data_IF_678545523147
#
_entry.id   IF_678545523147
#
_cell.length_a   1.000
_cell.length_b   1.000
_cell.length_c   1.000
_cell.angle_alpha   90.00
_cell.angle_beta   90.00
_cell.angle_gamma   90.00
#
_symmetry.space_group_name_H-M   'P 1'
#
loop_
_entity.id
_entity.type
_entity.pdbx_description
1 polymer ?
#
# COMPACT_ATOMS: atom_id res chain seq x y z
N UNK A 1 -22.58 16.53 12.02
CA UNK A 1 -22.75 15.70 11.09
C UNK A 1 -22.75 14.07 11.39
N UNK A 2 -23.22 13.39 10.53
CA UNK A 2 -23.76 12.04 10.77
C UNK A 2 -22.16 11.57 10.11
N UNK A 3 -21.03 11.89 9.72
CA UNK A 3 -20.02 11.73 9.15
C UNK A 3 -18.75 11.59 9.98
N UNK A 4 -18.30 10.65 9.75
CA UNK A 4 -17.21 10.15 10.72
C UNK A 4 -15.91 11.37 9.96
N UNK A 5 -14.83 11.98 11.01
CA UNK A 5 -13.94 12.69 10.89
C UNK A 5 -13.05 12.46 9.56
N UNK A 6 -12.62 10.85 9.57
CA UNK A 6 -12.05 10.96 8.40
C UNK A 6 -12.49 10.84 6.42
N UNK A 7 -13.62 10.60 7.02
CA UNK A 7 -14.99 10.75 5.72
C UNK A 7 -15.10 12.07 5.21
N UNK A 8 -14.84 13.27 6.34
CA UNK A 8 -14.90 14.59 6.36
C UNK A 8 -13.56 15.44 5.55
N UNK A 9 -12.71 14.57 5.84
CA UNK A 9 -11.17 14.74 5.63
C UNK A 9 -11.21 14.28 4.26
N UNK A 10 -11.61 13.48 3.60
CA UNK A 10 -12.19 13.00 2.32
C UNK A 10 -12.54 13.85 1.37
N UNK A 11 -13.60 14.31 1.48
CA UNK A 11 -14.23 15.09 1.30
C UNK A 11 -13.75 16.27 1.11
N UNK A 12 -12.72 17.17 1.72
CA UNK A 12 -12.19 18.54 1.86
C UNK A 12 -10.84 17.97 0.93
N UNK A 13 -10.03 17.11 0.76
CA UNK A 13 -9.02 16.42 0.11
C UNK A 13 -9.53 16.60 -1.31
N UNK A 14 -10.83 15.98 -1.41
CA UNK A 14 -11.23 16.31 -3.27
C UNK A 14 -11.23 17.73 -3.80
N UNK A 15 -11.58 18.65 -3.05
CA UNK A 15 -11.74 20.12 -3.06
C UNK A 15 -10.41 20.91 -2.88
N UNK A 16 -9.10 20.45 -2.95
CA UNK A 16 -7.71 21.42 -2.77
C UNK A 16 -7.69 21.89 -3.99
N UNK A 17 -8.24 20.56 -5.14
CA UNK A 17 -7.61 21.55 -6.44
C UNK A 17 -8.55 22.96 -6.65
N UNK A 18 -9.35 23.62 -6.16
CA UNK A 18 -9.53 24.56 -5.73
C UNK A 18 -9.45 26.14 -5.34
N UNK A 19 -8.55 25.50 -4.51
CA UNK A 19 -7.99 26.09 -3.47
C UNK A 19 -6.23 26.38 -3.33
N UNK A 20 -5.65 25.00 -4.08
CA UNK A 20 -4.22 24.94 -4.42
C UNK A 20 -3.82 24.84 -5.85
N UNK A 21 -2.95 25.46 -6.54
CA UNK A 21 -2.53 26.39 -8.10
C UNK A 21 -1.68 24.55 -8.44
N UNK A 22 -1.66 24.81 -9.43
CA UNK A 22 -1.01 22.90 -10.11
C UNK A 22 -1.17 22.17 -9.09
N UNK A 23 -1.97 21.71 -8.54
CA UNK A 23 -2.27 20.69 -7.86
C UNK A 23 -2.64 18.96 -8.52
N UNK A 24 -1.97 18.54 -8.59
CA UNK A 24 -2.92 17.09 -9.44
C UNK A 24 -3.02 16.04 -9.10
N UNK A 25 -4.49 15.81 -8.81
CA UNK A 25 -5.48 14.82 -8.00
C UNK A 25 -5.92 13.38 -8.46
N UNK A 26 -5.91 12.40 -8.64
CA UNK A 26 -6.36 11.48 -8.63
C UNK A 26 -7.87 10.98 -8.17
N UNK A 27 -9.11 10.69 -8.64
CA UNK A 27 -10.06 9.80 -7.54
C UNK A 27 -10.39 8.73 -8.29
N UNK A 28 -10.01 7.96 -7.93
CA UNK A 28 -10.60 6.49 -8.49
C UNK A 28 -11.96 5.66 -7.69
N UNK A 29 -13.23 5.29 -8.10
CA UNK A 29 -14.08 4.63 -7.11
C UNK A 29 -15.43 4.57 -7.53
N UNK A 30 -16.79 4.21 -6.85
CA UNK A 30 -17.69 3.90 -7.37
C UNK A 30 -18.59 4.63 -7.90
N UNK A 31 -19.56 4.60 -8.80
CA UNK A 31 -20.66 5.61 -9.30
C UNK A 31 -21.14 6.05 -7.99
N UNK A 32 -21.80 7.57 -8.03
CA UNK A 32 -22.72 8.14 -7.49
C UNK A 32 -22.34 8.52 -6.18
N UNK A 33 -20.88 8.71 -6.01
CA UNK A 33 -20.17 9.46 -4.93
C UNK A 33 -19.86 11.29 -4.74
N UNK A 34 -19.94 11.37 -6.11
CA UNK A 34 -20.50 13.13 -5.99
C UNK A 34 -19.10 13.35 -6.61
N UNK A 35 -17.95 12.82 -7.30
CA UNK A 35 -16.67 13.28 -7.38
C UNK A 35 -16.82 14.39 -8.55
N UNK A 36 -17.53 13.74 -9.92
CA UNK A 36 -17.62 15.46 -10.77
C UNK A 36 -18.23 16.14 -10.28
N UNK A 37 -18.94 16.67 -9.69
CA UNK A 37 -19.99 17.08 -8.74
C UNK A 37 -19.65 18.42 -7.97
N UNK A 38 -18.88 17.87 -7.29
CA UNK A 38 -17.86 18.48 -6.17
C UNK A 38 -17.23 19.73 -6.86
N UNK A 39 -16.51 19.21 -8.02
CA UNK A 39 -15.71 20.00 -8.58
C UNK A 39 -16.81 21.10 -9.76
N UNK A 40 -17.71 20.52 -10.45
CA UNK A 40 -18.40 21.39 -10.85
C UNK A 40 -19.34 22.54 -10.70
N UNK A 41 -19.98 21.72 -9.28
CA UNK A 41 -20.81 22.48 -8.68
C UNK A 41 -20.37 23.53 -7.30
N UNK A 42 -19.51 23.77 -7.01
CA UNK A 42 -18.82 24.85 -6.35
C UNK A 42 -17.86 25.35 -6.97
N UNK A 43 -17.61 25.31 -7.83
CA UNK A 43 -16.77 27.06 -8.31
C UNK A 43 -17.53 27.31 -9.75
N UNK A 44 -17.57 28.38 -10.34
CA UNK A 44 -17.53 28.98 -11.48
C UNK A 44 -16.16 28.87 -12.20
N UNK A 45 -15.42 28.73 -11.29
CA UNK A 45 -13.41 28.65 -12.20
C UNK A 45 -12.92 26.98 -12.36
N UNK A 46 -13.80 26.23 -12.56
CA UNK A 46 -13.62 24.52 -12.27
C UNK A 46 -14.26 24.45 -14.11
N UNK A 47 -13.12 23.81 -15.14
CA UNK A 47 -13.64 23.30 -15.91
C UNK A 47 -14.13 21.47 -16.14
N UNK A 48 -14.83 20.99 -16.60
CA UNK A 48 -14.94 19.48 -16.74
C UNK A 48 -15.09 19.37 -17.96
N UNK A 49 -14.14 17.91 -18.12
CA UNK A 49 -13.92 17.59 -19.69
C UNK A 49 -14.33 16.19 -20.01
N UNK A 50 -15.13 15.72 -20.60
CA UNK A 50 -15.54 14.59 -20.85
C UNK A 50 -15.31 14.06 -21.97
N UNK A 51 -14.49 13.68 -22.30
CA UNK A 51 -13.43 12.39 -23.22
C UNK A 51 -12.59 13.38 -23.92
N UNK A 52 -12.32 13.09 -25.00
CA UNK A 52 -10.43 13.25 -25.46
C UNK A 52 -10.50 14.92 -26.23
N UNK A 53 -9.47 15.48 -25.81
CA UNK A 53 -9.33 17.10 -25.72
C UNK A 53 -7.84 17.22 -26.75
N UNK A 54 -7.71 18.30 -27.52
CA UNK A 54 -6.54 18.43 -28.21
C UNK A 54 -5.91 19.56 -27.30
N UNK A 55 -4.13 19.47 -27.95
CA UNK A 55 -3.16 20.06 -27.17
C UNK A 55 -3.99 21.55 -27.41
N UNK A 56 -4.85 22.39 -28.49
CA UNK A 56 -5.13 23.61 -28.50
C UNK A 56 -5.99 23.81 -27.47
N UNK A 57 -6.98 22.89 -27.39
CA UNK A 57 -7.82 23.28 -26.29
C UNK A 57 -7.19 23.47 -24.81
N UNK A 58 -6.75 22.84 -24.41
CA UNK A 58 -5.80 22.81 -23.30
C UNK A 58 -4.79 23.34 -23.10
N UNK A 59 -3.70 23.79 -24.09
CA UNK A 59 -2.41 24.50 -23.54
C UNK A 59 -2.49 25.71 -24.74
N UNK A 60 -4.01 26.21 -25.13
CA UNK A 60 -3.81 27.39 -26.63
C UNK A 60 -3.23 27.18 -27.50
N UNK A 61 -3.16 28.10 -28.35
CA UNK A 61 -2.86 28.06 -29.87
C UNK A 61 -1.18 28.90 -29.53
N UNK A 62 -0.83 28.26 -30.94
CA UNK A 62 0.81 28.93 -31.41
C UNK A 62 0.57 30.45 -31.66
N UNK A 63 1.40 31.40 -30.79
CA UNK A 63 0.93 32.75 -31.24
C UNK A 63 0.51 33.21 -30.49
N UNK A 64 -0.26 32.83 -29.06
CA UNK A 64 -0.67 33.16 -28.14
C UNK A 64 -1.99 33.84 -27.83
N UNK A 65 -2.66 33.84 -29.50
CA UNK A 65 -3.91 34.42 -30.08
C UNK A 65 -5.30 33.99 -29.50
N UNK A 66 -5.52 32.74 -28.76
CA UNK A 66 -5.75 31.98 -27.37
C UNK A 66 -5.29 31.56 -26.41
N UNK A 67 -6.01 31.36 -25.24
CA UNK A 67 -5.26 31.21 -24.11
C UNK A 67 -5.93 29.68 -24.48
N UNK A 68 -5.52 28.99 -23.62
CA UNK A 68 -6.01 27.75 -23.40
C UNK A 68 -6.50 27.51 -21.73
N UNK A 69 -6.83 26.03 -21.58
CA UNK A 69 -8.06 25.88 -20.85
C UNK A 69 -7.21 25.88 -19.15
N UNK A 70 -5.88 25.31 -19.37
CA UNK A 70 -5.00 25.48 -17.78
C UNK A 70 -4.56 26.42 -17.67
N UNK A 71 -4.91 27.94 -18.23
CA UNK A 71 -4.32 29.31 -17.94
C UNK A 71 -5.65 29.94 -17.34
N UNK A 72 -6.78 29.75 -17.94
CA UNK A 72 -7.75 30.31 -18.06
C UNK A 72 -8.72 29.69 -16.58
N UNK A 73 -8.93 28.50 -16.54
CA UNK A 73 -9.68 27.68 -15.31
C UNK A 73 -8.67 27.69 -14.25
N UNK A 74 -9.01 27.83 -12.85
CA UNK A 74 -8.30 27.36 -11.40
C UNK A 74 -8.47 25.67 -11.26
N UNK A 75 -9.24 25.14 -12.00
CA UNK A 75 -8.94 23.40 -12.45
C UNK A 75 -9.64 23.04 -13.41
N UNK A 76 -9.14 22.19 -14.01
CA UNK A 76 -9.65 21.26 -15.25
C UNK A 76 -9.85 20.19 -14.71
N UNK A 77 -10.77 19.24 -14.38
CA UNK A 77 -10.89 18.04 -14.37
C UNK A 77 -11.41 17.39 -15.19
N UNK A 78 -11.16 15.91 -15.37
CA UNK A 78 -11.43 15.05 -16.90
C UNK A 78 -12.16 13.95 -15.55
N UNK A 79 -13.23 14.15 -16.33
CA UNK A 79 -14.75 13.11 -15.93
C UNK A 79 -14.41 11.86 -16.85
N UNK A 80 -14.45 10.59 -16.15
CA UNK A 80 -14.49 9.07 -16.86
C UNK A 80 -13.69 9.55 -17.80
N UNK A 81 -11.97 9.01 -16.97
CA UNK A 81 -10.90 8.92 -17.18
C UNK A 81 -10.54 8.05 -18.11
N UNK A 82 -11.36 6.37 -17.94
CA UNK A 82 -11.69 5.44 -19.21
C UNK A 82 -11.89 6.01 -20.54
N UNK A 83 -12.99 7.03 -20.92
CA UNK A 83 -12.84 7.54 -22.09
C UNK A 83 -11.87 8.20 -22.87
N UNK A 84 -10.65 8.82 -21.87
CA UNK A 84 -9.44 9.49 -22.87
C UNK A 84 -8.79 8.17 -23.12
N UNK A 85 -9.21 7.46 -24.02
CA UNK A 85 -8.28 6.03 -24.61
C UNK A 85 -7.57 6.93 -26.41
N UNK A 86 -8.84 7.86 -26.63
CA UNK A 86 -8.52 8.57 -27.56
C UNK A 86 -7.70 9.92 -27.65
N UNK A 87 -7.29 10.19 -26.75
CA UNK A 87 -6.30 11.09 -26.23
C UNK A 87 -4.71 10.99 -26.88
N UNK A 88 -4.94 12.00 -27.60
CA UNK A 88 -2.97 12.46 -28.49
C UNK A 88 -1.87 12.10 -27.09
N UNK A 89 -0.97 11.41 -28.26
CA UNK A 89 0.08 11.39 -27.55
C UNK A 89 0.96 12.72 -26.88
N UNK A 90 0.53 13.59 -27.65
CA UNK A 90 1.16 14.73 -27.65
C UNK A 90 0.39 15.40 -26.57
N UNK A 91 -0.86 15.01 -26.48
CA UNK A 91 -1.83 16.26 -25.22
C UNK A 91 -1.02 15.39 -23.77
N UNK A 92 -0.89 13.88 -23.93
CA UNK A 92 -0.21 13.50 -22.63
C UNK A 92 0.91 13.60 -22.23
N UNK A 93 1.90 13.98 -22.96
CA UNK A 93 3.27 14.25 -22.80
C UNK A 93 3.30 16.01 -22.57
N UNK A 94 2.51 16.98 -22.87
CA UNK A 94 2.25 18.14 -22.60
C UNK A 94 2.02 18.09 -21.30
N UNK A 95 0.94 17.47 -21.10
CA UNK A 95 0.28 17.49 -19.22
C UNK A 95 1.47 16.77 -18.50
N UNK A 96 2.28 16.26 -18.73
CA UNK A 96 3.25 15.36 -17.87
C UNK A 96 4.41 16.76 -17.52
N UNK A 97 5.11 17.52 -18.50
CA UNK A 97 5.66 18.85 -18.96
C UNK A 97 4.86 19.37 -17.62
N UNK A 98 3.72 19.96 -17.82
CA UNK A 98 2.59 20.83 -16.98
C UNK A 98 2.53 20.33 -15.45
N UNK A 99 2.58 19.02 -15.21
CA UNK A 99 2.17 18.70 -14.08
C UNK A 99 3.54 18.86 -13.05
N UNK A 100 4.94 18.77 -13.95
CA UNK A 100 5.82 18.80 -13.13
C UNK A 100 6.14 20.28 -12.41
N UNK A 101 5.95 21.03 -13.51
CA UNK A 101 6.50 22.72 -13.20
C UNK A 101 5.30 23.83 -13.25
N UNK A 102 4.02 23.59 -13.86
CA UNK A 102 2.91 24.64 -13.73
C UNK A 102 3.36 24.63 -15.26
N UNK A 103 4.43 24.68 -16.03
CA UNK A 103 5.11 25.17 -17.16
C UNK A 103 4.71 24.29 -18.35
N UNK A 104 4.83 25.28 -19.91
CA UNK A 104 4.34 24.74 -21.13
C UNK A 104 5.12 25.09 -22.31
N UNK A 105 5.29 24.53 -23.32
CA UNK A 105 6.17 25.22 -24.48
C UNK A 105 5.32 25.03 -25.52
N UNK A 106 4.78 26.52 -26.51
CA UNK A 106 4.04 26.81 -27.35
C UNK A 106 4.87 27.18 -28.40
N UNK A 107 5.24 26.40 -29.63
CA UNK A 107 6.06 26.99 -30.50
C UNK A 107 7.74 27.40 -30.14
N UNK A 108 7.99 28.42 -29.85
CA UNK A 108 9.00 28.85 -29.28
C UNK A 108 8.98 29.58 -28.16
N UNK A 109 7.42 29.96 -27.69
CA UNK A 109 7.39 30.59 -26.44
C UNK A 109 7.23 29.67 -24.95
N UNK A 110 7.80 29.90 -23.82
CA UNK A 110 7.50 28.96 -22.68
C UNK A 110 6.35 30.06 -21.99
N UNK A 111 5.15 29.24 -21.75
CA UNK A 111 3.79 29.79 -21.27
C UNK A 111 3.73 28.91 -20.10
N UNK A 112 3.09 29.75 -18.82
CA UNK A 112 2.81 29.37 -17.68
C UNK A 112 1.14 29.02 -17.52
N UNK A 113 0.88 28.65 -17.17
CA UNK A 113 -0.64 27.98 -16.10
C UNK A 113 -1.04 27.32 -14.86
N UNK A 114 -1.91 28.10 -14.55
CA UNK A 114 -2.07 28.07 -12.70
C UNK A 114 -3.24 26.59 -12.49
N UNK A 115 -4.25 26.10 -13.56
CA UNK A 115 -5.33 25.28 -13.18
C UNK A 115 -4.28 24.17 -12.52
N UNK A 116 -5.28 23.36 -11.59
CA UNK A 116 -4.71 22.49 -10.77
C UNK A 116 -5.58 20.69 -11.72
N UNK A 117 -5.20 19.86 -11.77
CA UNK A 117 -5.45 18.94 -12.90
C UNK A 117 -6.56 17.63 -11.95
N UNK A 118 -7.61 17.60 -12.11
CA UNK A 118 -8.29 15.94 -11.36
C UNK A 118 -8.92 15.33 -12.35
N UNK A 119 -8.43 14.07 -12.09
CA UNK A 119 -8.75 13.35 -13.08
C UNK A 119 -9.92 11.94 -12.01
N UNK A 120 -11.07 11.92 -12.71
CA UNK A 120 -12.11 11.10 -12.06
C UNK A 120 -12.41 9.93 -12.89
N UNK A 121 -12.89 8.68 -12.23
CA UNK A 121 -12.91 7.34 -12.39
C UNK A 121 -13.98 7.06 -11.73
N UNK A 122 -13.90 5.18 -12.87
CA UNK A 122 -14.91 4.33 -11.83
C UNK A 122 -14.07 3.01 -12.05
N UNK A 123 -14.38 2.63 -11.03
CA UNK A 123 -13.83 1.54 -10.59
C UNK A 123 -14.73 0.29 -11.56
N UNK A 124 -13.79 -0.89 -11.99
CA UNK A 124 -15.22 -2.05 -12.34
C UNK A 124 -15.55 -3.00 -11.33
N UNK A 125 -14.46 -3.06 -10.00
CA UNK A 125 -13.99 -4.08 -9.48
C UNK A 125 -14.28 -3.61 -7.97
N UNK A 126 -14.42 -4.38 -6.88
CA UNK A 126 -14.32 -4.06 -5.75
C UNK A 126 -12.60 -3.84 -5.53
N UNK A 127 -12.46 -2.74 -4.85
CA UNK A 127 -10.81 -2.58 -4.14
C UNK A 127 -9.48 -4.08 -4.40
N UNK A 128 -10.71 -4.32 -3.07
CA UNK A 128 -10.18 -5.78 -2.62
C UNK A 128 -9.43 -7.25 -3.43
N UNK A 129 -10.14 -6.82 -4.55
CA UNK A 129 -10.01 -7.81 -5.55
C UNK A 129 -9.58 -7.48 -6.63
N UNK A 130 -9.04 -5.61 -7.06
CA UNK A 130 -8.12 -4.96 -8.20
C UNK A 130 -6.90 -5.09 -7.18
N UNK A 131 -6.86 -5.19 -6.06
CA UNK A 131 -5.34 -5.19 -5.28
C UNK A 131 -4.62 -6.75 -5.13
N UNK A 132 -5.28 -7.40 -5.45
CA UNK A 132 -5.06 -8.75 -5.35
C UNK A 132 -4.55 -9.18 -7.23
N UNK A 133 -5.17 -8.67 -7.97
CA UNK A 133 -5.35 -9.12 -9.51
C UNK A 133 -4.49 -8.29 -10.19
N UNK A 134 -4.01 -7.10 -9.90
CA UNK A 134 -3.83 -6.16 -10.87
C UNK A 134 -3.48 -4.97 -9.80
N UNK A 135 -3.69 -3.61 -10.38
CA UNK A 135 -3.58 -2.72 -9.25
C UNK A 135 -4.38 -1.19 -9.97
N UNK A 136 -4.04 -0.30 -8.91
CA UNK A 136 -5.56 0.64 -8.54
C UNK A 136 -5.56 1.30 -9.33
N UNK A 137 -5.02 1.42 -10.83
CA UNK A 137 -4.66 2.46 -11.67
C UNK A 137 -4.94 1.57 -13.40
N UNK A 138 -5.48 0.26 -13.27
CA UNK A 138 -6.40 -0.52 -14.03
C UNK A 138 -7.55 0.25 -14.81
N UNK A 139 -8.19 0.71 -14.36
CA UNK A 139 -9.28 1.89 -14.96
C UNK A 139 -8.69 2.67 -15.90
N UNK A 140 -7.73 3.20 -15.50
CA UNK A 140 -7.00 4.56 -16.61
C UNK A 140 -6.77 3.45 -18.08
N UNK A 141 -6.90 4.56 -19.23
CA UNK A 141 -6.82 4.69 -20.41
C UNK A 141 -5.33 3.84 -20.52
N UNK A 142 -4.51 3.05 -21.48
CA UNK A 142 -3.56 2.82 -21.85
C UNK A 142 -2.58 4.21 -22.09
N UNK A 143 -3.06 5.32 -22.82
CA UNK A 143 -2.11 6.05 -23.36
C UNK A 143 -1.55 6.62 -21.65
N UNK A 144 -2.27 6.64 -20.48
CA UNK A 144 -1.73 7.12 -19.37
C UNK A 144 -1.33 5.98 -18.45
N UNK A 145 -2.07 4.79 -17.91
CA UNK A 145 -1.43 4.38 -17.47
C UNK A 145 -0.15 3.35 -17.96
N UNK A 146 -0.01 3.19 -18.99
CA UNK A 146 1.67 3.43 -19.60
C UNK A 146 2.68 4.32 -19.66
N UNK A 147 2.67 5.49 -19.07
CA UNK A 147 3.26 6.34 -19.10
C UNK A 147 3.26 6.68 -17.54
N UNK A 148 4.14 5.99 -16.76
CA UNK A 148 4.59 5.89 -15.42
C UNK A 148 5.06 7.24 -14.92
N UNK A 149 6.05 8.07 -15.99
CA UNK A 149 6.65 9.18 -15.24
C UNK A 149 5.36 10.57 -15.12
N UNK A 150 4.21 10.42 -16.01
CA UNK A 150 2.76 11.14 -15.78
C UNK A 150 1.88 10.71 -14.58
N UNK A 151 2.35 9.34 -14.24
CA UNK A 151 1.60 8.96 -12.80
C UNK A 151 2.07 9.26 -11.75
N UNK A 152 3.67 9.40 -11.62
CA UNK A 152 4.59 9.98 -10.57
C UNK A 152 4.59 11.26 -10.47
N UNK A 153 4.11 11.90 -11.61
CA UNK A 153 3.18 13.39 -11.20
C UNK A 153 2.11 13.47 -10.45
N UNK A 154 1.77 13.14 -10.31
CA UNK A 154 0.03 13.09 -9.53
C UNK A 154 0.67 13.21 -7.91
N UNK A 155 -0.21 14.61 -7.41
CA UNK A 155 0.21 14.69 -5.69
C UNK A 155 -0.57 13.52 -4.58
N UNK A 156 -2.19 13.86 -5.45
CA UNK A 156 -2.28 12.60 -4.55
C UNK A 156 -3.66 11.50 -5.30
N UNK A 157 -3.84 10.21 -4.70
CA UNK A 157 -5.07 9.38 -5.04
C UNK A 157 -5.35 9.05 -4.08
N UNK A 158 -6.92 10.16 -4.34
CA UNK A 158 -8.00 9.73 -3.35
C UNK A 158 -8.53 8.57 -3.17
N UNK A 159 -9.22 7.75 -2.28
CA UNK A 159 -9.56 6.43 -2.39
C UNK A 159 -11.07 6.74 -2.70
N UNK A 160 -11.43 6.79 -3.54
CA UNK A 160 -12.78 7.17 -4.13
C UNK A 160 -13.97 6.31 -3.47
N UNK A 161 -13.67 4.75 -3.33
CA UNK A 161 -14.26 3.51 -2.99
C UNK A 161 -14.58 4.12 -1.00
N UNK A 162 -13.67 4.87 -0.49
CA UNK A 162 -14.05 4.81 1.08
C UNK A 162 -15.45 5.85 1.17
N UNK A 163 -15.49 6.71 -0.41
CA UNK A 163 -16.52 8.07 0.35
C UNK A 163 -17.99 7.13 -0.67
N UNK A 164 -18.99 7.09 0.40
CA UNK A 164 -20.28 6.47 0.29
C UNK A 164 -20.87 7.30 -0.56
N UNK A 165 -21.79 6.49 -1.40
CA UNK A 165 -22.72 7.19 -2.55
C UNK A 165 -23.72 8.36 -1.52
N UNK A 166 -23.66 9.55 -2.25
CA UNK A 166 -24.11 10.58 -1.57
C UNK A 166 -25.86 10.13 -1.61
N UNK A 167 -26.91 10.41 0.01
CA UNK A 167 -28.19 10.41 0.48
C UNK A 167 -28.11 12.09 1.05
N UNK A 168 -29.35 11.61 1.32
CA UNK A 168 -29.86 12.73 1.43
C UNK A 168 -29.58 13.46 3.44
N UNK A 169 -29.43 12.48 4.41
CA UNK A 169 -28.73 12.60 5.18
C UNK A 169 -27.11 13.26 5.32
N UNK A 170 -26.46 13.06 3.89
CA UNK A 170 -25.35 13.58 3.94
C UNK A 170 -25.29 15.35 4.04
N UNK A 171 -26.26 15.72 3.36
CA UNK A 171 -26.83 17.02 3.29
C UNK A 171 -26.89 18.09 4.86
N UNK A 172 -26.77 18.80 5.08
CA UNK A 172 -27.52 19.58 6.18
C UNK A 172 -28.75 20.96 5.98
N UNK A 173 -29.34 20.69 6.86
CA UNK A 173 -30.38 21.66 6.70
C UNK A 173 -30.02 23.14 7.41
N UNK A 174 -29.08 23.22 7.98
CA UNK A 174 -28.62 24.42 8.43
C UNK A 174 -27.82 25.28 7.09
N UNK A 175 -27.60 26.56 7.41
CA UNK A 175 -27.19 27.51 6.50
C UNK A 175 -25.47 27.28 6.34
N UNK A 176 -25.23 27.30 5.24
CA UNK A 176 -23.95 26.83 4.76
C UNK A 176 -23.35 28.67 3.95
N UNK A 177 -22.19 28.14 3.15
CA UNK A 177 -21.58 29.62 2.32
C UNK A 177 -22.30 28.99 1.49
N UNK A 178 -22.67 31.03 0.68
CA UNK A 178 -22.87 31.16 -0.62
C UNK A 178 -21.73 30.28 -1.38
N UNK A 179 -22.02 29.27 -2.92
CA UNK A 179 -21.19 29.03 -3.46
C UNK A 179 -19.99 29.86 -4.14
N UNK A 180 -20.70 30.95 -4.37
CA UNK A 180 -19.73 32.03 -4.92
C UNK A 180 -18.76 32.42 -4.23
N UNK A 181 -19.25 32.99 -3.26
CA UNK A 181 -18.29 33.58 -1.71
C UNK A 181 -17.00 32.39 -1.53
N UNK A 182 -17.57 31.78 -1.34
CA UNK A 182 -16.62 30.00 -1.27
C UNK A 182 -15.65 30.02 -2.73
N UNK A 183 -16.17 30.06 -3.53
CA UNK A 183 -15.07 29.81 -4.49
C UNK A 183 -13.79 31.04 -5.04
N UNK A 184 -14.73 31.97 -4.82
CA UNK A 184 -13.83 33.58 -4.34
C UNK A 184 -12.99 33.77 -3.29
N UNK A 185 -13.23 33.34 -2.20
CA UNK A 185 -12.81 32.71 -0.85
C UNK A 185 -11.29 31.54 -1.10
N UNK A 186 -11.40 30.64 -1.86
CA UNK A 186 -11.27 29.82 -2.60
C UNK A 186 -9.95 30.34 -3.28
N UNK A 187 -10.18 31.11 -4.41
CA UNK A 187 -9.68 31.02 -5.34
C UNK A 187 -7.93 32.36 -4.69
N UNK A 188 -8.93 33.22 -3.65
CA UNK A 188 -7.55 33.84 -3.21
C UNK A 188 -6.90 33.26 -2.64
N UNK A 189 -7.11 32.17 -1.67
CA UNK A 189 -6.79 31.44 -1.06
C UNK A 189 -5.11 30.69 -1.58
N UNK A 190 -5.56 30.60 -2.97
CA UNK A 190 -5.00 29.88 -4.32
C UNK A 190 -3.56 30.83 -4.09
N UNK A 191 -3.22 32.36 -4.00
CA UNK A 191 -2.18 33.01 -3.58
C UNK A 191 -1.11 32.85 -2.94
N UNK A 192 -1.76 31.85 -1.39
CA UNK A 192 -0.87 31.93 -0.05
C UNK A 192 -0.29 30.82 -0.21
N UNK A 193 0.57 30.47 0.40
CA UNK A 193 1.81 29.31 0.55
C UNK A 193 1.77 28.67 2.00
N UNK A 194 1.37 27.54 1.73
CA UNK A 194 1.69 26.89 3.97
C UNK A 194 2.20 25.78 3.45
N UNK A 195 2.97 25.29 2.19
CA UNK A 195 4.10 24.16 2.09
C UNK A 195 4.86 23.85 3.07
N UNK A 196 5.27 25.10 4.15
CA UNK A 196 6.52 25.05 5.18
C UNK A 196 6.12 25.11 6.24
N UNK A 197 4.62 24.53 6.56
CA UNK A 197 3.90 24.64 7.90
C UNK A 197 4.11 23.40 8.78
N UNK A 198 4.46 22.14 7.82
CA UNK A 198 5.04 21.12 8.15
C UNK A 198 6.42 21.29 9.07
N UNK A 199 7.17 22.13 8.63
CA UNK A 199 8.49 22.09 9.30
C UNK A 199 8.64 22.66 10.78
N UNK A 200 6.87 23.00 11.24
CA UNK A 200 7.42 23.53 12.74
C UNK A 200 7.34 22.24 13.28
N UNK A 201 6.51 21.49 13.57
CA UNK A 201 6.46 20.41 13.80
C UNK A 201 7.08 19.13 13.78
N UNK A 202 7.21 18.64 12.49
CA UNK A 202 7.68 17.36 11.61
C UNK A 202 8.73 17.86 10.48
N UNK A 203 9.21 16.56 10.54
CA UNK A 203 10.25 16.18 9.43
C UNK A 203 9.81 15.52 8.27
N UNK A 204 9.53 15.21 7.39
CA UNK A 204 9.20 14.46 6.23
C UNK A 204 10.76 12.96 6.16
N UNK A 205 10.37 12.17 6.04
CA UNK A 205 11.52 10.70 6.07
C UNK A 205 12.27 10.83 5.03
N UNK A 206 13.44 10.55 5.38
CA UNK A 206 14.86 10.85 4.28
C UNK A 206 14.58 9.96 3.34
N UNK A 207 13.65 9.06 3.11
CA UNK A 207 13.17 7.82 1.98
C UNK A 207 12.60 8.41 0.75
N UNK A 208 11.75 10.22 1.16
CA UNK A 208 10.76 10.63 0.12
C UNK A 208 11.79 11.10 -0.55
N UNK A 209 11.59 10.53 -2.01
CA UNK A 209 12.09 11.74 -3.21
C UNK A 209 11.81 13.01 -3.15
N UNK A 210 12.23 13.81 -4.21
CA UNK A 210 11.97 15.64 -4.14
C UNK A 210 10.43 15.71 -4.39
N UNK A 211 10.36 14.63 -5.56
CA UNK A 211 8.77 14.66 -5.65
C UNK A 211 7.45 14.39 -4.75
N UNK A 212 8.02 13.20 -4.02
CA UNK A 212 7.15 13.07 -2.71
C UNK A 212 6.69 14.44 -1.67
N UNK A 213 8.11 14.72 -1.94
CA UNK A 213 8.38 15.68 -0.72
C UNK A 213 7.18 17.06 -1.30
N UNK A 214 7.68 17.25 -2.46
CA UNK A 214 6.74 18.34 -2.98
C UNK A 214 5.19 18.08 -3.00
N UNK A 215 4.80 16.93 -3.50
CA UNK A 215 3.32 15.96 -3.47
C UNK A 215 2.69 15.94 -1.85
N UNK A 216 3.39 15.59 -1.11
CA UNK A 216 2.78 15.63 0.03
C UNK A 216 2.48 17.32 1.02
N UNK A 217 3.80 18.07 0.57
CA UNK A 217 3.58 19.49 0.63
C UNK A 217 2.12 20.33 0.02
N UNK A 218 2.49 19.80 -1.04
CA UNK A 218 0.88 20.52 -1.42
C UNK A 218 -0.20 20.15 -1.01
N UNK A 219 -0.66 18.79 -0.29
CA UNK A 219 -1.91 18.16 0.04
C UNK A 219 -1.49 18.88 1.28
N UNK A 220 -0.83 18.89 1.93
CA UNK A 220 -0.72 19.78 3.39
C UNK A 220 -1.16 21.10 3.24
N UNK A 221 -0.28 21.65 2.13
CA UNK A 221 -0.72 23.08 1.98
C UNK A 221 -2.17 23.61 1.54
N UNK A 222 -3.08 22.73 0.95
CA UNK A 222 -4.26 22.83 0.45
C UNK A 222 -4.67 22.46 1.36
N UNK A 223 -5.15 21.55 2.10
CA UNK A 223 -5.96 20.90 3.06
C UNK A 223 -5.63 22.27 4.39
N UNK A 224 -4.51 22.85 4.16
CA UNK A 224 -4.50 23.86 5.85
C UNK A 224 -5.32 25.38 4.91
N UNK A 225 -5.33 25.19 3.99
CA UNK A 225 -6.45 26.37 3.32
C UNK A 225 -7.73 26.50 3.40
N UNK A 226 -7.92 24.84 3.63
CA UNK A 226 -9.47 24.63 3.50
C UNK A 226 -9.89 24.76 4.90
N UNK A 227 -9.18 24.07 6.08
CA UNK A 227 -9.29 24.21 7.75
C UNK A 227 -8.75 25.11 8.36
N UNK A 228 -7.74 25.68 8.01
CA UNK A 228 -7.02 27.01 8.63
C UNK A 228 -6.32 27.90 8.00
N UNK A 229 -7.54 28.55 6.88
CA UNK A 229 -6.77 29.58 6.26
C UNK A 229 -6.25 30.97 7.09
N UNK A 230 -6.30 31.03 8.30
CA UNK A 230 -5.41 31.60 9.06
C UNK A 230 -4.13 31.20 9.67
N UNK A 231 -3.20 29.72 9.05
CA UNK A 231 -2.34 29.23 8.69
C UNK A 231 -2.01 29.22 9.80
N UNK A 232 -2.49 29.20 11.25
CA UNK A 232 -1.98 28.87 12.77
C UNK A 232 -2.78 27.41 12.92
N UNK A 233 -2.17 26.53 13.30
CA UNK A 233 -2.90 24.89 13.45
C UNK A 233 -1.77 24.27 14.60
N UNK A 234 -2.63 23.25 15.13
CA UNK A 234 -2.10 22.64 16.53
C UNK A 234 -1.35 21.57 15.77
N UNK A 235 -0.30 21.15 16.50
CA UNK A 235 0.94 19.73 16.22
C UNK A 235 -0.81 18.81 15.74
N UNK A 236 -1.28 18.45 16.56
CA UNK A 236 -2.38 17.55 16.12
C UNK A 236 -3.04 17.37 15.08
N UNK A 237 -3.70 18.63 14.88
CA UNK A 237 -4.33 18.58 13.35
C UNK A 237 -3.55 18.89 12.48
N UNK A 238 -2.62 19.57 12.38
CA UNK A 238 -1.08 18.99 11.23
C UNK A 238 -0.68 17.89 11.14
N UNK A 239 -0.57 17.15 12.36
CA UNK A 239 -0.51 15.72 12.27
C UNK A 239 -0.93 14.81 11.38
N UNK A 240 -2.45 15.07 11.35
CA UNK A 240 -3.74 14.46 10.92
C UNK A 240 -3.99 14.73 9.38
N UNK A 241 -3.26 16.15 9.25
CA UNK A 241 -3.33 16.41 7.88
C UNK A 241 -2.12 15.88 6.93
N UNK A 242 -1.12 15.62 7.85
CA UNK A 242 -0.04 15.58 7.23
C UNK A 242 0.23 13.45 6.82
N UNK A 243 -0.73 13.27 8.07
CA UNK A 243 -0.90 11.29 7.80
C UNK A 243 -1.75 11.15 6.41
N UNK A 244 -3.01 11.88 6.45
CA UNK A 244 -3.84 11.82 5.04
C UNK A 244 -3.07 12.05 3.79
N UNK A 245 -1.71 13.37 4.04
CA UNK A 245 -1.54 13.99 2.70
C UNK A 245 -0.04 12.63 2.11
N UNK A 246 0.40 12.31 2.90
CA UNK A 246 1.61 11.11 3.00
C UNK A 246 0.95 9.98 2.38
N UNK A 247 -0.44 9.46 2.93
CA UNK A 247 -1.06 8.30 2.59
C UNK A 247 -1.77 8.23 0.70
N UNK A 248 -2.16 9.27 0.98
CA UNK A 248 -2.07 9.96 -0.66
C UNK A 248 -1.28 9.80 -2.03
N UNK A 249 0.10 10.05 -1.20
CA UNK A 249 1.36 9.70 -1.89
C UNK A 249 1.65 8.58 -1.88
N UNK A 250 1.34 7.91 -1.16
CA UNK A 250 2.06 6.35 -0.48
C UNK A 250 1.43 5.91 -1.82
N UNK A 251 0.15 6.19 -1.84
CA UNK A 251 -0.95 5.56 -2.60
C UNK A 251 -0.48 5.31 -3.87
N UNK A 252 0.19 6.02 -4.60
CA UNK A 252 0.41 6.53 -5.99
C UNK A 252 1.97 5.85 -6.18
N UNK A 253 2.92 5.92 -5.34
CA UNK A 253 3.49 5.18 -5.43
C UNK A 253 4.07 3.73 -5.26
N UNK A 254 3.03 2.84 -4.28
CA UNK A 254 2.42 1.63 -4.44
C UNK A 254 2.09 1.14 -5.86
N UNK A 255 1.38 2.01 -6.23
CA UNK A 255 0.53 1.15 -7.66
C UNK A 255 1.68 1.36 -8.70
N UNK A 256 2.84 2.53 -8.69
CA UNK A 256 3.71 2.41 -9.49
C UNK A 256 4.65 1.10 -9.50
N UNK A 257 4.83 0.56 -8.16
CA UNK A 257 5.82 -0.34 -7.87
C UNK A 257 4.82 -2.08 -8.11
N UNK A 258 3.54 -1.63 -7.92
CA UNK A 258 2.77 -3.01 -8.55
C UNK A 258 2.97 -2.98 -9.79
N UNK A 259 3.09 -2.06 -10.89
CA UNK A 259 3.61 -1.73 -12.30
C UNK A 259 4.63 -2.12 -13.00
N UNK A 260 5.40 -2.57 -11.85
CA UNK A 260 6.77 -3.37 -12.02
C UNK A 260 8.01 -1.80 -12.37
N UNK A 261 8.00 -0.71 -12.55
CA UNK A 261 9.09 0.20 -12.40
C UNK A 261 10.04 0.07 -11.50
N UNK A 262 11.15 -0.74 -11.72
CA UNK A 262 12.54 -0.98 -10.14
C UNK A 262 12.65 0.11 -9.49
N UNK A 263 12.62 1.31 -10.53
CA UNK A 263 12.93 2.72 -9.44
C UNK A 263 11.61 2.92 -8.21
N UNK A 264 10.84 2.33 -8.19
CA UNK A 264 9.75 2.72 -7.55
C UNK A 264 9.92 1.88 -6.23
N UNK A 265 10.50 0.81 -6.20
CA UNK A 265 11.01 -0.14 -5.11
C UNK A 265 11.19 -0.25 -3.30
N UNK A 266 11.83 1.22 -3.21
CA UNK A 266 11.82 1.69 -2.20
C UNK A 266 11.35 2.49 -1.84
N UNK A 267 10.19 2.77 -1.08
CA UNK A 267 9.62 3.49 -0.72
C UNK A 267 9.00 3.49 0.93
N UNK A 268 9.78 3.79 1.72
CA UNK A 268 9.11 4.21 3.07
C UNK A 268 8.76 5.09 3.31
N UNK A 269 7.74 5.56 3.40
CA UNK A 269 6.36 6.82 3.60
C UNK A 269 6.40 7.18 4.72
N UNK A 270 7.16 8.29 5.42
CA UNK A 270 7.66 8.44 6.79
C UNK A 270 7.59 10.00 7.04
N UNK A 271 7.38 10.24 9.01
CA UNK A 271 7.44 11.59 9.31
C UNK A 271 8.33 11.47 10.48
N UNK A 272 8.82 12.27 11.08
CA UNK A 272 9.65 12.30 12.08
C UNK A 272 9.22 14.04 13.17
N UNK A 273 9.10 13.68 13.96
CA UNK A 273 8.22 14.37 15.17
C UNK A 273 9.78 15.35 15.72
N UNK A 274 9.39 16.57 15.25
CA UNK A 274 10.68 16.97 15.76
C UNK A 274 11.40 17.04 16.69
N UNK A 275 10.54 16.80 17.88
CA UNK A 275 10.59 17.34 19.41
C UNK A 275 11.27 15.97 20.04
N UNK A 276 10.55 14.76 19.64
CA UNK A 276 10.39 13.43 20.10
C UNK A 276 11.88 13.14 19.25
N UNK A 277 11.96 13.31 18.10
CA UNK A 277 12.89 12.50 17.12
C UNK A 277 12.14 10.92 16.88
N UNK A 278 11.03 11.11 17.35
CA UNK A 278 10.23 9.74 17.05
C UNK A 278 9.96 9.46 15.51
N UNK A 279 10.09 9.15 14.69
CA UNK A 279 9.86 8.28 13.26
C UNK A 279 8.50 7.45 12.87
N UNK A 280 7.59 8.00 12.36
CA UNK A 280 6.10 7.39 12.30
C UNK A 280 6.06 7.10 10.36
N UNK A 281 6.12 5.84 10.49
CA UNK A 281 5.45 5.37 9.15
C UNK A 281 3.91 5.59 8.83
N UNK A 282 3.56 5.18 7.70
CA UNK A 282 2.45 5.70 7.34
C UNK A 282 2.00 4.68 6.09
N UNK A 283 1.16 3.96 6.66
CA UNK A 283 0.48 2.92 5.86
C UNK A 283 -0.84 3.57 4.66
N UNK A 284 -0.72 2.52 3.69
CA UNK A 284 -2.09 2.72 3.18
C UNK A 284 -3.24 1.00 3.36
N UNK A 285 -4.35 1.41 4.03
CA UNK A 285 -5.52 0.80 4.36
C UNK A 285 -5.72 -0.22 3.56
N UNK A 286 -5.58 -0.11 1.85
CA UNK A 286 -6.33 -1.01 1.10
C UNK A 286 -5.07 -2.33 0.75
N UNK A 287 -3.70 -1.88 0.77
CA UNK A 287 -2.61 -3.07 0.79
C UNK A 287 -2.14 -3.47 1.87
N UNK A 288 -3.34 -3.26 3.21
CA UNK A 288 -3.06 -3.86 4.09
C UNK A 288 -2.18 -3.84 5.31
N UNK A 289 -2.38 -3.27 6.23
CA UNK A 289 -1.96 -3.91 7.12
C UNK A 289 -2.68 -4.86 7.84
N UNK A 290 -3.43 -5.75 6.68
CA UNK A 290 -3.65 -7.12 7.06
C UNK A 290 -2.87 -7.42 8.01
N UNK A 291 -2.81 -7.53 9.45
CA UNK A 291 -2.17 -8.48 10.38
C UNK A 291 -2.53 -9.63 9.81
N UNK A 292 -1.86 -10.30 8.89
CA UNK A 292 -2.28 -11.58 8.06
C UNK A 292 -1.65 -12.52 8.85
N UNK A 293 -0.44 -11.88 9.78
CA UNK A 293 -0.03 -12.57 10.55
C UNK A 293 -0.15 -11.54 11.96
N UNK A 294 -1.08 -12.62 12.86
CA UNK A 294 -1.41 -11.86 13.85
C UNK A 294 -0.43 -11.86 14.84
N UNK A 295 -0.45 -10.75 15.76
CA UNK A 295 0.27 -10.35 16.80
C UNK A 295 -0.32 -11.21 18.47
N UNK A 296 -1.20 -12.00 18.25
CA UNK A 296 -2.32 -12.78 19.20
C UNK A 296 -1.17 -13.76 19.03
N UNK A 297 -1.55 -14.67 20.27
CA UNK A 297 -0.98 -16.00 19.99
C UNK A 297 -1.53 -16.98 19.54
N UNK A 298 -1.00 -17.71 19.25
CA UNK A 298 -1.50 -18.43 18.23
C UNK A 298 -1.94 -20.18 18.86
N UNK A 299 -3.39 -20.64 18.51
CA UNK A 299 -3.14 -22.09 19.18
C UNK A 299 -2.12 -22.76 18.43
N UNK A 300 -1.86 -23.72 19.43
CA UNK A 300 -0.93 -24.85 19.37
C UNK A 300 -1.02 -25.12 17.94
N UNK A 301 0.18 -25.71 16.89
CA UNK A 301 0.02 -26.62 15.74
C UNK A 301 -0.26 -25.20 14.59
N UNK A 302 -0.62 -24.27 15.00
CA UNK A 302 -0.19 -23.17 14.02
C UNK A 302 0.69 -22.01 13.80
N UNK A 303 1.02 -21.63 12.59
CA UNK A 303 2.33 -21.30 12.41
C UNK A 303 2.05 -20.22 11.04
N UNK A 304 3.41 -19.49 10.83
CA UNK A 304 3.62 -18.72 9.58
C UNK A 304 4.84 -18.90 8.93
N UNK A 305 4.76 -19.14 7.57
CA UNK A 305 5.57 -19.49 6.89
C UNK A 305 6.07 -18.50 5.69
N UNK A 306 6.66 -18.32 4.39
CA UNK A 306 6.91 -17.85 3.63
C UNK A 306 7.72 -18.66 2.57
N UNK A 307 7.42 -18.35 1.05
CA UNK A 307 8.62 -19.17 0.09
C UNK A 307 8.54 -17.67 -1.25
N UNK A 308 9.55 -18.05 -1.88
CA UNK A 308 9.47 -17.69 -2.89
C UNK A 308 9.58 -18.28 -4.06
N UNK A 309 8.93 -18.11 -4.96
CA UNK A 309 9.18 -18.31 -6.75
C UNK A 309 10.59 -18.39 -7.62
N UNK A 310 10.45 -18.64 -8.28
CA UNK A 310 11.62 -18.38 -9.14
C UNK A 310 11.90 -16.96 -10.01
N UNK A 311 10.51 -16.48 -10.20
CA UNK A 311 10.18 -15.29 -10.69
C UNK A 311 10.34 -13.87 -9.69
N UNK A 312 10.34 -14.39 -8.33
CA UNK A 312 10.55 -12.95 -7.53
C UNK A 312 8.98 -13.29 -6.35
N UNK A 313 8.29 -13.56 -6.91
CA UNK A 313 6.65 -13.78 -6.51
C UNK A 313 6.97 -14.31 -4.77
N UNK A 314 6.40 -13.71 -3.85
CA UNK A 314 6.29 -14.48 -2.52
C UNK A 314 4.75 -14.54 -2.33
N UNK A 315 4.94 -16.09 -1.45
CA UNK A 315 3.76 -16.57 -1.12
C UNK A 315 3.74 -16.54 0.46
N UNK A 316 3.01 -15.93 0.97
CA UNK A 316 2.57 -16.04 2.41
C UNK A 316 1.63 -17.18 3.00
N UNK A 317 1.24 -17.91 3.70
CA UNK A 317 1.32 -19.24 4.42
C UNK A 317 1.16 -19.48 5.47
N UNK A 318 -0.38 -19.85 6.31
CA UNK A 318 -0.73 -20.53 7.72
C UNK A 318 -0.84 -21.40 7.32
N UNK A 319 0.06 -22.44 8.14
CA UNK A 319 0.16 -23.82 7.90
C UNK A 319 -0.23 -24.49 9.65
N UNK A 320 -1.56 -25.01 9.30
CA UNK A 320 -2.54 -25.74 11.04
C UNK A 320 -2.06 -26.95 10.64
N UNK A 321 -2.08 -27.21 12.09
CA UNK A 321 -1.79 -29.06 12.42
C UNK A 321 -2.68 -29.32 13.14
N UNK A 322 -3.97 -30.07 12.99
CA UNK A 322 -4.54 -31.25 14.12
C UNK A 322 -4.24 -32.63 14.37
N UNK A 323 -3.97 -32.86 15.48
CA UNK A 323 -4.43 -34.35 15.48
C UNK A 323 -6.06 -35.34 16.23
N UNK A 324 -5.70 -36.25 15.99
CA UNK A 324 -6.64 -37.28 16.23
C UNK A 324 -6.16 -38.62 16.39
N UNK A 325 -6.93 -39.62 17.37
CA UNK A 325 -6.54 -40.78 17.85
C UNK A 325 -6.25 -41.58 16.63
N UNK A 326 -4.80 -42.40 15.95
CA UNK A 326 -5.15 -42.91 14.72
C UNK A 326 -3.30 -43.67 15.17
N UNK A 327 -2.95 -43.77 13.94
CA UNK A 327 -1.77 -44.38 13.58
C UNK A 327 -0.44 -43.87 12.95
N UNK A 328 -0.57 -42.79 12.99
CA UNK A 328 0.86 -42.00 12.40
C UNK A 328 0.63 -42.09 11.38
N UNK A 329 -0.51 -41.83 10.77
CA UNK A 329 -0.65 -41.13 9.36
C UNK A 329 -1.30 -39.74 8.90
N UNK A 330 -0.75 -38.94 8.39
CA UNK A 330 -0.32 -37.67 7.56
C UNK A 330 -1.77 -37.57 6.56
N UNK A 331 -2.61 -36.84 6.95
CA UNK A 331 -3.79 -36.52 6.25
C UNK A 331 -3.62 -34.75 5.85
N UNK A 332 -4.02 -34.55 4.53
CA UNK A 332 -4.08 -33.52 3.91
C UNK A 332 -5.45 -32.71 3.54
N UNK A 333 -5.93 -31.61 4.05
CA UNK A 333 -6.87 -30.80 3.92
C UNK A 333 -6.79 -29.86 2.94
N UNK A 334 -7.88 -29.49 1.84
CA UNK A 334 -7.15 -28.70 1.12
C UNK A 334 -6.32 -29.10 -0.42
N UNK A 335 -6.41 -27.71 -0.59
CA UNK A 335 -5.74 -28.31 -2.53
C UNK A 335 -4.14 -27.65 -1.65
N UNK A 336 -3.25 -28.47 -1.58
CA UNK A 336 -1.81 -28.23 -1.51
C UNK A 336 -1.02 -28.18 -2.56
N UNK A 337 -0.61 -27.75 -3.00
CA UNK A 337 0.37 -27.79 -3.87
C UNK A 337 1.70 -29.11 -3.97
N UNK A 338 2.25 -29.32 -5.23
CA UNK A 338 2.92 -30.35 -4.88
C UNK A 338 3.89 -30.45 -4.15
N UNK A 339 4.55 -29.80 -4.44
CA UNK A 339 6.24 -29.52 -3.83
C UNK A 339 5.81 -29.67 -2.66
N UNK A 340 4.89 -28.84 -1.92
CA UNK A 340 4.73 -28.42 -0.46
C UNK A 340 4.27 -29.70 -0.21
N UNK A 341 3.44 -30.56 -0.10
CA UNK A 341 3.32 -31.45 -0.06
C UNK A 341 4.41 -32.82 -0.13
N UNK A 342 5.09 -32.70 -0.74
CA UNK A 342 6.20 -33.42 -0.92
C UNK A 342 7.37 -33.05 0.47
N UNK A 343 7.52 -31.73 0.69
CA UNK A 343 8.28 -31.28 1.89
C UNK A 343 7.59 -31.64 3.08
N UNK A 344 6.31 -31.52 3.12
CA UNK A 344 5.80 -31.90 4.60
C UNK A 344 6.06 -33.59 4.58
N UNK A 345 6.46 -34.57 3.85
CA UNK A 345 6.11 -35.42 3.72
C UNK A 345 7.40 -36.32 4.05
N UNK A 346 8.43 -35.39 3.64
CA UNK A 346 10.24 -35.77 3.92
C UNK A 346 10.26 -35.05 5.39
N UNK A 347 9.43 -34.13 6.19
CA UNK A 347 9.65 -33.36 7.21
C UNK A 347 8.94 -34.59 8.13
N UNK A 348 7.86 -35.11 7.86
CA UNK A 348 7.10 -36.10 8.66
C UNK A 348 8.34 -37.36 9.16
N UNK A 349 8.70 -37.76 8.17
CA UNK A 349 9.58 -39.23 7.70
C UNK A 349 10.55 -38.65 8.77
N UNK A 350 11.37 -37.51 8.52
CA UNK A 350 12.22 -37.35 9.43
C UNK A 350 11.81 -37.27 11.07
N UNK A 351 10.89 -37.14 11.16
CA UNK A 351 9.85 -36.91 12.64
C UNK A 351 9.83 -38.22 13.07
N UNK A 352 9.33 -38.99 12.75
CA UNK A 352 9.41 -40.33 13.07
C UNK A 352 10.25 -41.29 13.07
N UNK A 353 11.62 -41.10 12.23
CA UNK A 353 12.24 -41.42 12.48
C UNK A 353 13.28 -41.14 13.44
N UNK A 354 13.63 -39.66 14.08
CA UNK A 354 13.66 -39.13 15.16
C UNK A 354 12.87 -39.21 16.30
N UNK A 355 11.79 -39.67 16.80
CA UNK A 355 11.26 -39.42 17.66
C UNK A 355 11.41 -39.75 19.31
N UNK A 356 12.32 -40.44 19.06
CA UNK A 356 12.94 -40.44 20.53
C UNK A 356 13.84 -39.25 20.95
N UNK A 357 14.82 -38.61 20.22
CA UNK A 357 15.34 -37.73 20.03
C UNK A 357 14.38 -35.77 20.63
N UNK A 358 13.05 -35.56 19.85
CA UNK A 358 12.63 -35.25 20.19
C UNK A 358 11.20 -35.46 21.48
N UNK A 359 11.89 -36.42 22.15
CA UNK A 359 11.04 -36.89 23.05
C UNK A 359 9.41 -36.74 23.00
N UNK A 360 8.87 -37.42 21.68
CA UNK A 360 7.18 -37.29 21.07
C UNK A 360 7.45 -38.87 20.63
N UNK A 361 7.92 -39.94 21.25
CA UNK A 361 7.68 -41.28 20.90
C UNK A 361 6.35 -41.68 20.98
N UNK A 362 6.20 -41.84 22.31
CA UNK A 362 4.17 -41.96 22.46
C UNK A 362 3.14 -41.45 21.83
N UNK A 363 3.67 -39.64 21.50
CA UNK A 363 1.91 -39.17 21.22
C UNK A 363 2.37 -39.63 19.78
N UNK A 364 3.10 -39.47 18.77
CA UNK A 364 3.74 -39.59 17.44
C UNK A 364 3.11 -40.81 16.99
N UNK A 365 3.10 -42.07 17.83
CA UNK A 365 2.50 -43.45 17.55
C UNK A 365 1.15 -43.60 17.41
N UNK A 366 0.49 -42.81 17.87
CA UNK A 366 -1.10 -43.25 18.40
C UNK A 366 -1.78 -42.15 17.80
N UNK A 367 -1.72 -41.18 17.18
CA UNK A 367 -2.17 -39.68 16.51
C UNK A 367 -1.76 -40.13 15.22
N UNK A 368 -3.60 -39.36 14.63
CA UNK A 368 -2.96 -38.81 13.03
C UNK A 368 -2.85 -37.34 13.26
N UNK A 369 -2.16 -36.92 11.91
CA UNK A 369 -2.21 -35.81 11.82
C UNK A 369 -2.69 -35.32 10.46
N UNK A 370 -3.67 -34.10 10.83
CA UNK A 370 -4.12 -33.42 10.01
C UNK A 370 -3.60 -32.30 9.41
N UNK A 371 -3.19 -31.98 8.15
CA UNK A 371 -2.41 -30.80 7.87
C UNK A 371 -3.27 -30.04 6.91
N UNK A 372 -3.63 -28.82 7.02
CA UNK A 372 -3.61 -27.86 5.96
C UNK A 372 -2.83 -26.58 5.77
N UNK A 373 -2.49 -26.00 4.38
CA UNK A 373 -1.87 -24.77 4.29
C UNK A 373 -2.79 -23.61 3.47
N UNK A 374 -2.93 -22.55 4.00
CA UNK A 374 -4.00 -21.29 3.52
C UNK A 374 -2.75 -20.45 2.95
N UNK A 375 -2.94 -20.37 2.09
CA UNK A 375 -1.78 -19.14 0.99
C UNK A 375 -3.29 -17.58 1.66
N UNK A 376 -2.61 -17.02 2.09
CA UNK A 376 -2.68 -15.74 2.41
C UNK A 376 -2.89 -14.51 1.72
N UNK A 377 -2.41 -14.62 0.66
CA UNK A 377 -1.53 -14.04 -0.45
C UNK A 377 -2.42 -14.33 -1.56
N UNK A 378 -2.64 -15.49 -2.41
CA UNK A 378 -3.65 -16.21 -3.16
C UNK A 378 -2.32 -16.10 -4.40
N UNK A 379 -1.21 -16.41 -3.97
CA UNK A 379 0.30 -15.98 -5.14
C UNK A 379 0.21 -17.19 -5.43
N UNK A 380 -0.35 -18.76 -5.08
CA UNK A 380 -0.01 -19.69 -5.50
C UNK A 380 1.33 -20.91 -5.56
N UNK A 381 2.22 -19.89 -4.64
CA UNK A 381 3.72 -20.04 -5.14
C UNK A 381 4.09 -21.59 -4.06
N UNK A 382 5.06 -22.24 -5.33
CA UNK A 382 5.26 -23.41 -4.45
C UNK A 382 6.41 -23.53 -3.21
N UNK A 383 6.43 -23.63 -2.02
CA UNK A 383 7.28 -23.83 -1.23
C UNK A 383 7.77 -25.21 -0.31
N UNK A 384 8.84 -25.22 -0.22
CA UNK A 384 9.69 -26.37 0.74
C UNK A 384 9.34 -25.56 2.36
N UNK A 385 8.47 -26.11 3.08
CA UNK A 385 8.02 -25.56 4.57
C UNK A 385 8.09 -26.24 5.18
N UNK A 386 9.38 -27.49 5.38
CA UNK A 386 9.58 -28.61 6.01
C UNK A 386 9.63 -28.41 7.72
N UNK A 387 10.26 -27.28 8.02
CA UNK A 387 10.47 -26.83 9.15
C UNK A 387 9.36 -26.39 10.10
N UNK A 388 9.06 -25.39 9.21
CA UNK A 388 7.41 -24.95 9.87
C UNK A 388 6.55 -26.28 9.94
N UNK A 389 6.35 -27.01 9.22
CA UNK A 389 5.62 -27.88 9.54
C UNK A 389 6.12 -29.22 11.05
N UNK A 390 7.53 -29.21 10.76
CA UNK A 390 8.16 -30.01 11.95
C UNK A 390 7.81 -29.18 13.60
N UNK A 391 7.92 -27.81 13.32
CA UNK A 391 7.42 -26.85 14.50
C UNK A 391 6.48 -26.85 14.94
N UNK A 392 5.03 -27.10 13.84
CA UNK A 392 3.55 -26.95 14.18
C UNK A 392 3.63 -28.48 14.92
N UNK A 393 4.39 -29.75 14.20
CA UNK A 393 3.85 -30.76 14.98
C UNK A 393 4.20 -30.87 16.12
N UNK A 394 5.37 -30.39 16.51
CA UNK A 394 5.80 -29.91 17.94
C UNK A 394 5.40 -29.52 18.97
N UNK A 395 4.88 -28.56 18.22
CA UNK A 395 4.00 -27.47 19.12
C UNK A 395 3.41 -27.81 19.65
N UNK A 396 2.18 -28.40 19.00
CA UNK A 396 0.70 -29.15 19.25
C UNK A 396 1.34 -30.61 20.08
N UNK A 397 1.99 -31.27 20.01
CA UNK A 397 2.29 -32.30 20.98
C UNK A 397 2.62 -31.89 22.09
N UNK A 398 3.05 -31.30 22.69
CA UNK A 398 3.98 -30.06 23.75
C UNK A 398 2.79 -29.31 24.15
N UNK A 399 1.62 -29.20 23.56
CA UNK A 399 0.31 -28.28 23.98
C UNK A 399 1.17 -26.60 23.89
N UNK A 400 2.22 -26.40 23.61
CA UNK A 400 2.74 -25.16 23.67
C UNK A 400 2.51 -24.47 22.09
N UNK A 401 1.98 -22.50 22.76
CA UNK A 401 1.93 -21.98 21.69
C UNK A 401 2.96 -21.27 21.26
N UNK A 402 2.94 -20.81 19.67
CA UNK A 402 4.48 -20.26 19.12
C UNK A 402 4.45 -18.87 19.75
N UNK A 403 5.69 -18.62 19.43
CA UNK A 403 5.49 -17.25 19.56
C UNK A 403 4.55 -15.96 18.88
N UNK A 404 4.27 -15.30 19.42
CA UNK A 404 3.37 -14.17 18.40
C UNK A 404 4.02 -13.68 17.47
N UNK A 405 3.42 -13.23 16.12
CA UNK A 405 4.12 -12.51 15.33
C UNK A 405 5.19 -13.06 14.41
N UNK A 406 5.17 -14.39 14.40
CA UNK A 406 6.44 -15.62 14.24
C UNK A 406 6.49 -15.97 12.98
N UNK A 407 7.21 -15.56 12.07
CA UNK A 407 7.83 -16.27 10.41
C UNK A 407 8.63 -17.18 10.65
N UNK A 408 7.98 -18.49 10.20
CA UNK A 408 9.36 -19.76 10.32
C UNK A 408 9.66 -19.73 8.51
N UNK A 409 11.12 -19.57 8.25
CA UNK A 409 11.40 -19.96 6.90
C UNK A 409 12.35 -20.65 7.21
N UNK A 410 12.77 -22.26 6.14
CA UNK A 410 13.50 -23.19 5.85
C UNK A 410 12.81 -24.23 5.37
N UNK A 411 13.93 -24.98 4.77
CA UNK A 411 13.26 -26.38 4.82
C UNK A 411 14.47 -27.47 5.54
N UNK A 412 14.11 -28.77 5.48
CA UNK A 412 15.11 -29.80 5.25
C UNK A 412 15.18 -30.67 4.36
N UNK A 413 16.38 -31.58 4.52
CA UNK A 413 16.83 -32.77 4.04
C UNK A 413 15.88 -34.17 4.73
N UNK A 414 16.18 -35.29 3.96
CA UNK A 414 15.57 -36.17 4.53
C UNK A 414 16.57 -36.89 6.02
N UNK A 415 17.66 -36.06 6.05
CA UNK A 415 18.35 -36.94 7.30
C UNK A 415 18.49 -35.88 8.35
N UNK A 416 17.60 -34.64 7.81
CA UNK A 416 17.41 -33.43 8.80
C UNK A 416 18.29 -31.84 8.91
N UNK A 417 18.93 -32.46 7.97
CA UNK A 417 20.01 -30.93 7.40
C UNK A 417 19.16 -29.84 6.81
N UNK A 418 19.15 -29.01 7.41
CA UNK A 418 18.35 -27.66 7.10
C UNK A 418 19.26 -27.32 5.72
N UNK A 419 17.60 -26.61 4.93
CA UNK A 419 17.74 -25.98 3.71
C UNK A 419 17.82 -24.56 3.88
N UNK A 420 18.80 -24.04 3.50
CA UNK A 420 18.38 -22.13 3.30
C UNK A 420 17.24 -22.03 2.44
N UNK A 421 16.93 -20.92 2.58
CA UNK A 421 15.98 -20.01 1.69
C UNK A 421 16.62 -19.69 0.36
N UNK A 422 16.02 -19.60 -0.79
CA UNK A 422 16.96 -18.85 -1.97
C UNK A 422 17.05 -17.71 -1.85
N UNK A 423 15.80 -16.63 -1.20
CA UNK A 423 16.27 -15.23 -0.84
C UNK A 423 15.69 -14.92 0.50
N UNK A 424 15.76 -14.29 0.70
CA UNK A 424 15.63 -13.77 2.33
C UNK A 424 15.09 -12.54 2.57
N UNK A 425 15.42 -11.59 1.23
CA UNK A 425 14.86 -9.91 1.40
C UNK A 425 13.24 -10.06 1.18
N UNK A 426 13.09 -10.67 -0.19
CA UNK A 426 11.20 -10.44 -0.66
C UNK A 426 10.23 -11.22 1.03
N UNK A 427 10.70 -12.15 1.64
CA UNK A 427 9.56 -12.76 2.48
C UNK A 427 9.65 -12.17 3.64
N UNK A 428 10.93 -11.65 4.12
CA UNK A 428 10.97 -10.80 5.46
C UNK A 428 10.49 -8.99 5.33
N UNK A 429 10.17 -8.90 4.09
CA UNK A 429 9.85 -7.32 3.52
C UNK A 429 8.64 -7.83 3.50
N UNK A 430 7.91 -9.02 2.94
CA UNK A 430 6.19 -8.91 3.08
C UNK A 430 5.34 -9.58 4.05
N UNK A 431 6.48 -10.39 4.91
CA UNK A 431 5.87 -11.18 5.87
C UNK A 431 5.82 -9.43 7.54
N UNK A 432 7.23 -8.77 7.35
CA UNK A 432 7.02 -7.07 8.21
C UNK A 432 5.87 -6.32 8.01
N UNK A 433 5.52 -6.38 6.58
CA UNK A 433 4.53 -5.74 5.95
C UNK A 433 2.58 -6.47 6.49
N UNK A 434 3.15 -7.64 6.33
CA UNK A 434 2.06 -8.62 7.05
C UNK A 434 1.71 -8.17 8.72
N UNK A 435 2.84 -7.81 9.21
CA UNK A 435 2.61 -7.66 11.00
C UNK A 435 3.43 -8.93 11.19
N UNK A 436 4.50 -9.26 10.59
CA UNK A 436 5.32 -10.00 11.34
C UNK A 436 6.29 -9.05 12.43
N UNK A 437 6.93 -9.62 13.79
CA UNK A 437 7.56 -9.08 14.85
C UNK A 437 8.79 -9.67 14.85
N UNK A 438 8.69 -11.21 14.58
CA UNK A 438 9.58 -12.16 14.54
C UNK A 438 10.08 -12.94 13.45
N UNK A 439 11.37 -13.28 13.16
CA UNK A 439 12.01 -14.24 11.85
C UNK A 439 12.40 -15.16 12.06
N UNK A 440 12.24 -16.72 12.11
CA UNK A 440 13.13 -17.98 12.26
C UNK A 440 13.73 -18.24 11.56
N UNK A 441 14.99 -18.26 10.95
CA UNK A 441 15.48 -17.85 9.89
C UNK A 441 17.33 -19.28 9.79
N UNK A 442 16.94 -20.18 8.97
CA UNK A 442 18.43 -20.66 8.81
C UNK A 442 19.38 -20.14 8.85
N UNK A 443 20.34 -20.64 10.03
CA UNK A 443 21.97 -19.76 10.05
C UNK A 443 22.93 -19.85 8.72
N UNK A 444 22.44 -20.88 7.50
CA UNK A 444 23.19 -20.60 6.50
C UNK A 444 22.76 -19.07 5.38
N UNK A 445 21.58 -18.43 6.01
CA UNK A 445 21.38 -17.80 5.02
C UNK A 445 22.07 -16.36 6.06
N UNK A 446 23.00 -16.33 6.90
CA UNK A 446 22.80 -15.48 7.91
C UNK A 446 23.84 -14.45 6.99
N UNK A 447 24.58 -14.41 5.72
CA UNK A 447 25.04 -13.86 4.80
C UNK A 447 24.11 -12.88 3.92
N UNK A 448 23.00 -13.52 3.47
CA UNK A 448 22.02 -12.53 3.01
C UNK A 448 21.31 -12.26 3.28
N UNK A 449 21.63 -12.05 4.96
CA UNK A 449 21.05 -10.70 5.88
C UNK A 449 21.98 -9.43 6.09
N UNK A 450 22.47 -9.28 5.70
CA UNK A 450 23.53 -8.35 5.03
C UNK A 450 22.88 -7.42 4.07
N UNK A 451 22.04 -8.22 3.21
CA UNK A 451 21.04 -7.59 2.03
C UNK A 451 19.80 -7.16 2.34
N UNK A 452 19.24 -7.12 3.50
CA UNK A 452 17.91 -6.66 4.06
C UNK A 452 18.15 -5.85 4.50
N UNK A 453 16.63 -4.68 4.02
CA UNK A 453 16.77 -3.69 4.46
C UNK A 453 16.95 -3.05 5.95
N UNK A 454 17.51 -1.94 6.24
CA UNK A 454 17.45 -1.55 7.85
C UNK A 454 16.34 -1.63 8.41
N UNK A 455 15.18 -1.06 7.32
CA UNK A 455 13.67 -0.89 8.20
C UNK A 455 13.25 -2.39 8.25
N UNK A 456 13.46 -3.40 7.30
CA UNK A 456 13.07 -4.56 8.01
C UNK A 456 13.48 -5.23 8.98
N UNK A 457 14.78 -5.16 9.45
CA UNK A 457 15.55 -5.24 10.71
C UNK A 457 15.06 -4.51 11.98
N UNK A 458 14.51 -3.55 12.12
CA UNK A 458 14.52 -2.65 13.30
C UNK A 458 12.74 -3.02 13.54
N UNK A 459 12.70 -3.61 12.27
CA UNK A 459 10.60 -4.04 12.47
C UNK A 459 10.20 -5.99 13.00
N UNK A 460 11.29 -6.37 12.74
CA UNK A 460 11.87 -8.22 12.79
C UNK A 460 12.83 -8.47 13.32
N UNK A 461 12.67 -9.17 14.80
CA UNK A 461 13.85 -9.87 14.86
C UNK A 461 14.06 -10.89 14.47
N UNK A 462 15.45 -10.89 14.15
CA UNK A 462 15.69 -12.25 13.51
C UNK A 462 16.13 -12.99 14.33
N UNK A 463 15.81 -14.19 14.57
CA UNK A 463 15.88 -15.61 15.05
C UNK A 463 16.87 -17.07 14.25
N UNK A 464 18.38 -16.67 14.59
CA UNK A 464 18.71 -18.12 13.88
C UNK A 464 18.81 -19.01 14.16
N UNK A 465 18.78 -20.65 13.76
CA UNK A 465 18.46 -21.85 13.77
C UNK A 465 19.51 -22.30 13.23
N UNK A 466 20.58 -23.18 13.58
CA UNK A 466 21.15 -24.13 12.71
C UNK A 466 20.47 -25.64 12.88
N UNK A 467 20.17 -25.86 13.97
CA UNK A 467 19.41 -28.01 14.11
C UNK A 467 17.43 -27.00 14.28
N UNK A 468 16.73 -28.43 13.83
CA UNK A 468 15.24 -28.70 14.07
C UNK A 468 15.10 -28.50 15.13
N UNK A 469 15.71 -28.77 16.38
CA UNK A 469 15.27 -28.77 17.85
C UNK A 469 15.52 -26.82 18.24
N UNK A 470 17.02 -26.82 18.03
CA UNK A 470 17.18 -25.63 18.43
C UNK A 470 15.57 -24.67 17.85
N UNK A 471 15.33 -25.21 16.24
CA UNK A 471 14.42 -24.02 16.03
C UNK A 471 13.41 -24.17 16.90
N UNK A 472 12.52 -25.06 17.15
CA UNK A 472 11.62 -25.69 17.66
C UNK A 472 11.07 -24.59 19.05
N UNK A 473 12.53 -24.83 19.58
CA UNK A 473 12.51 -24.19 21.17
C UNK A 473 12.26 -22.81 20.92
N UNK A 474 13.48 -22.62 20.28
CA UNK A 474 13.00 -20.71 20.15
C UNK A 474 11.52 -20.36 19.63
N UNK A 475 11.22 -21.31 18.46
CA UNK A 475 10.13 -20.71 18.33
C UNK A 475 8.94 -21.06 19.39
N UNK A 476 9.08 -21.83 19.87
CA UNK A 476 8.16 -21.88 21.38
C UNK A 476 8.11 -21.03 22.43
N UNK A 477 9.43 -20.23 22.39
CA UNK A 477 10.32 -19.92 23.86
C UNK A 477 10.17 -20.87 24.93
N UNK A 478 10.83 -22.16 24.58
CA UNK A 478 11.30 -22.71 25.42
C UNK A 478 12.49 -22.66 25.90
N UNK A 479 12.91 -22.80 27.17
CA UNK A 479 14.44 -22.75 27.33
C UNK A 479 15.12 -23.97 27.88
#
# INVERSE_FOLDING_TARGET
SVMERRLKLLFLLRLIPLGERNYNLIELGPRGTGKSYAIQELSPYAALLTGPTTVANLFGQQQGRYKGMVQIWDVVGFDEVADLQKMPKEVITMLKTYCESGQFQRGQEAMAGYASLALFGNTQQPVDVMVQTSHLFAPLPDVIRDDMAFIDRLHCYLPGWEVPKMRNEHFTDHYGFVVDYLAEALRDLGKHNFTETIDHYFSLGAHLNARDRKAVRRTVSGLMKLLHPHGQVSQTDLEEILRLAIEGRRRVKEQLKKMGAFEYHQTAFSYQINDTGEECVVSVPEQGGRDLISADPLPPGTLYTAAVSSDGTVGLYRLEVSVASGTSKLKFAGGIAGAMKEAINRAFGYLLANKNIFGIGREVDTLDFHVEVIDLLGNKVEAEIGVAFCIAVYSILRKAAPQPGLLVLGDLSIQGHIKPVRSLVEPLQVAMENGARRALIPIENKRQFLEVHPEVLEQVDPIFFGDLRQAAFKALGLS
#
